data_IF_748303744777
#
_entry.id   IF_748303744777
#
_cell.length_a   1.000
_cell.length_b   1.000
_cell.length_c   1.000
_cell.angle_alpha   90.00
_cell.angle_beta   90.00
_cell.angle_gamma   90.00
#
_symmetry.space_group_name_H-M   'P 1'
#
loop_
_entity.id
_entity.type
_entity.pdbx_description
1 polymer ?
#
# COMPACT_ATOMS: atom_id res chain seq x y z
N UNK A 1 -17.13 27.83 -37.47
CA UNK A 1 -16.90 26.81 -37.61
C UNK A 1 -18.54 25.79 -37.24
N UNK A 2 -19.31 25.76 -36.71
CA UNK A 2 -20.35 25.29 -36.36
C UNK A 2 -21.42 25.68 -37.01
N UNK A 3 -21.44 27.50 -37.50
CA UNK A 3 -22.16 28.06 -38.44
C UNK A 3 -21.99 27.75 -39.66
N UNK A 4 -20.77 27.22 -40.39
CA UNK A 4 -20.38 27.24 -41.54
C UNK A 4 -20.89 25.46 -41.85
N UNK A 5 -21.33 24.67 -40.78
CA UNK A 5 -21.69 23.76 -41.11
C UNK A 5 -23.19 23.42 -41.37
N UNK A 6 -23.61 24.51 -41.08
CA UNK A 6 -25.18 24.49 -41.13
C UNK A 6 -25.68 24.96 -42.28
N UNK A 7 -25.01 25.82 -43.51
CA UNK A 7 -24.97 26.37 -44.23
C UNK A 7 -24.39 25.48 -45.94
N UNK A 8 -24.16 23.87 -45.50
CA UNK A 8 -24.35 23.11 -46.35
C UNK A 8 -25.09 22.07 -46.24
N UNK A 9 -25.38 21.93 -47.94
CA UNK A 9 -27.10 21.53 -48.35
C UNK A 9 -26.61 20.01 -47.98
N UNK A 10 -25.41 19.33 -48.11
CA UNK A 10 -24.79 17.95 -47.71
C UNK A 10 -23.94 17.53 -46.67
N UNK A 11 -24.29 16.54 -46.13
CA UNK A 11 -23.16 16.24 -44.84
C UNK A 11 -22.05 15.55 -45.21
N UNK A 12 -20.70 16.21 -45.48
CA UNK A 12 -19.91 15.89 -45.24
C UNK A 12 -18.88 15.46 -43.65
N UNK A 13 -18.92 13.90 -43.79
CA UNK A 13 -18.76 13.34 -42.72
C UNK A 13 -16.99 13.72 -42.37
N UNK A 14 -16.55 14.00 -43.27
CA UNK A 14 -14.94 14.13 -42.89
C UNK A 14 -14.62 15.72 -42.21
N UNK A 15 -16.04 17.14 -42.65
CA UNK A 15 -15.34 17.69 -42.24
C UNK A 15 -16.60 18.24 -41.68
N UNK A 16 -17.15 17.02 -40.72
CA UNK A 16 -17.95 17.67 -39.38
C UNK A 16 -16.80 16.72 -38.38
N UNK A 17 -16.50 15.52 -38.72
CA UNK A 17 -15.41 15.15 -37.56
C UNK A 17 -13.74 15.50 -37.28
N UNK A 18 -13.96 16.21 -38.37
CA UNK A 18 -12.66 17.15 -38.22
C UNK A 18 -12.98 18.47 -37.21
N UNK A 19 -14.26 19.05 -37.33
CA UNK A 19 -15.11 20.32 -36.34
C UNK A 19 -15.11 19.63 -34.93
N UNK A 20 -15.49 18.26 -34.82
CA UNK A 20 -15.64 17.69 -33.47
C UNK A 20 -14.12 17.85 -33.13
N UNK A 21 -13.41 17.26 -33.78
CA UNK A 21 -11.79 16.85 -33.45
C UNK A 21 -11.34 18.18 -32.90
N UNK A 22 -11.47 19.75 -33.39
CA UNK A 22 -11.02 20.90 -33.52
C UNK A 22 -11.88 21.30 -32.44
N UNK A 23 -13.11 21.34 -31.79
CA UNK A 23 -14.04 21.39 -30.50
C UNK A 23 -13.60 20.77 -29.40
N UNK A 24 -13.18 19.42 -29.79
CA UNK A 24 -12.48 18.56 -28.51
C UNK A 24 -11.08 18.90 -28.52
N UNK A 25 -10.57 18.96 -29.02
CA UNK A 25 -9.10 19.79 -28.52
C UNK A 25 -9.13 20.76 -27.99
N UNK A 26 -9.65 21.95 -28.51
CA UNK A 26 -10.05 23.60 -27.53
C UNK A 26 -10.64 22.95 -25.99
N UNK A 27 -11.44 22.22 -25.99
CA UNK A 27 -12.15 21.76 -24.63
C UNK A 27 -11.37 21.33 -24.01
N UNK A 28 -10.10 20.52 -24.24
CA UNK A 28 -8.94 19.36 -23.79
C UNK A 28 -7.45 20.43 -23.06
N UNK A 29 -7.73 21.38 -24.32
CA UNK A 29 -6.44 22.02 -24.01
C UNK A 29 -7.15 22.50 -22.59
N UNK A 30 -8.13 23.35 -22.54
CA UNK A 30 -8.73 25.01 -21.65
C UNK A 30 -9.01 24.23 -20.41
N UNK A 31 -9.11 22.65 -20.30
CA UNK A 31 -9.33 21.68 -19.46
C UNK A 31 -8.21 21.50 -18.64
N UNK A 32 -7.33 21.29 -19.47
CA UNK A 32 -6.02 21.26 -18.76
C UNK A 32 -5.14 22.44 -18.01
N UNK A 33 -5.54 23.45 -19.21
CA UNK A 33 -4.72 24.57 -18.21
C UNK A 33 -5.70 24.72 -16.97
N UNK A 34 -7.09 24.20 -16.63
CA UNK A 34 -7.61 24.96 -15.56
C UNK A 34 -7.04 23.88 -14.39
N UNK A 35 -7.31 22.77 -14.67
CA UNK A 35 -6.54 21.51 -13.72
C UNK A 35 -4.87 22.04 -13.36
N UNK A 36 -3.83 22.31 -14.35
CA UNK A 36 -2.76 22.62 -13.62
C UNK A 36 -2.46 23.41 -13.18
N UNK A 37 -2.90 25.20 -13.83
CA UNK A 37 -2.83 26.32 -13.45
C UNK A 37 -3.58 27.04 -12.17
N UNK A 38 -5.08 26.49 -12.44
CA UNK A 38 -6.12 26.90 -11.43
C UNK A 38 -5.96 25.96 -10.03
N UNK A 39 -6.25 24.73 -10.28
CA UNK A 39 -6.18 23.66 -9.13
C UNK A 39 -5.04 23.15 -8.83
N UNK A 40 -3.90 23.49 -9.30
CA UNK A 40 -2.09 22.51 -8.82
C UNK A 40 -2.32 21.27 -9.06
N UNK A 41 -3.30 20.29 -10.19
CA UNK A 41 -2.76 19.22 -10.50
C UNK A 41 -1.28 18.73 -9.66
N UNK A 42 -0.28 19.19 -9.91
CA UNK A 42 0.60 18.94 -9.54
C UNK A 42 1.05 19.09 -7.84
N UNK A 43 0.34 19.72 -7.30
CA UNK A 43 0.57 19.64 -5.97
C UNK A 43 -0.79 18.86 -5.45
N UNK A 44 -1.53 18.59 -5.89
CA UNK A 44 -2.31 17.76 -5.47
C UNK A 44 -2.00 16.13 -5.57
N UNK A 45 -1.53 16.24 -7.13
CA UNK A 45 -0.76 14.44 -6.96
C UNK A 45 0.58 14.31 -6.01
N UNK A 46 1.02 15.14 -5.86
CA UNK A 46 2.13 15.35 -4.68
C UNK A 46 1.26 14.90 -3.01
N UNK A 47 0.35 15.65 -2.75
CA UNK A 47 -0.81 15.14 -1.62
C UNK A 47 -1.35 13.86 -1.82
N UNK A 48 -1.63 12.82 -2.57
CA UNK A 48 -1.76 11.85 -3.26
C UNK A 48 -0.55 11.10 -2.73
N UNK A 49 0.62 11.10 -3.61
CA UNK A 49 1.82 10.64 -2.80
C UNK A 49 2.13 10.36 -1.38
N UNK A 50 1.54 11.88 -1.04
CA UNK A 50 2.14 11.61 0.81
C UNK A 50 1.58 11.21 1.34
N UNK A 51 0.46 11.14 1.44
CA UNK A 51 -1.14 10.28 1.81
C UNK A 51 -1.25 8.80 1.97
N UNK A 52 -1.69 8.66 0.23
CA UNK A 52 -1.93 7.20 -0.25
C UNK A 52 -1.17 6.73 -0.39
N UNK A 53 0.22 6.82 -0.62
CA UNK A 53 1.62 6.08 -0.97
C UNK A 53 2.29 6.49 -0.27
N UNK A 54 1.87 6.86 1.42
CA UNK A 54 2.96 7.09 2.65
C UNK A 54 4.39 7.65 2.44
N UNK A 55 4.10 8.84 1.24
CA UNK A 55 5.54 9.43 1.18
C UNK A 55 6.16 10.31 2.38
N UNK A 56 4.87 10.23 3.56
CA UNK A 56 5.42 10.88 5.00
C UNK A 56 5.99 10.13 6.04
N UNK A 57 6.88 9.61 5.66
CA UNK A 57 7.89 8.44 6.24
C UNK A 57 7.44 8.92 7.89
N UNK A 58 7.85 9.87 8.50
CA UNK A 58 7.84 10.59 9.58
C UNK A 58 6.20 10.39 9.96
N UNK A 59 5.31 10.89 9.55
CA UNK A 59 4.18 11.33 9.75
C UNK A 59 3.86 9.70 9.72
N UNK A 60 4.63 8.92 9.03
CA UNK A 60 3.40 7.25 9.31
C UNK A 60 4.24 6.39 10.55
N UNK A 61 5.58 7.06 10.67
CA UNK A 61 5.94 6.95 11.96
C UNK A 61 5.38 6.96 13.35
N UNK A 62 4.50 8.17 13.11
CA UNK A 62 4.60 9.23 14.30
C UNK A 62 2.81 8.38 14.46
N UNK A 63 1.72 8.12 13.67
CA UNK A 63 0.82 7.69 13.23
C UNK A 63 0.97 6.27 13.78
N UNK A 64 1.42 5.78 13.46
CA UNK A 64 1.82 4.20 13.93
C UNK A 64 1.78 4.16 15.88
N UNK A 65 2.96 5.51 16.57
CA UNK A 65 2.90 4.92 17.29
C UNK A 65 2.02 5.62 18.05
N UNK A 66 1.22 6.34 17.97
CA UNK A 66 -0.13 6.94 17.99
C UNK A 66 -1.55 5.87 18.46
N UNK A 67 -1.52 5.04 17.02
CA UNK A 67 -2.47 3.99 16.80
C UNK A 67 -2.03 2.90 18.05
N UNK A 68 -0.61 2.11 18.06
CA UNK A 68 -0.48 1.53 18.99
C UNK A 68 -0.28 1.78 20.28
N UNK A 69 0.22 2.59 20.49
CA UNK A 69 -0.21 3.33 21.89
C UNK A 69 -1.65 3.23 22.63
N UNK A 70 -2.67 3.50 21.62
CA UNK A 70 -3.51 3.62 22.03
C UNK A 70 -4.30 1.89 22.31
N UNK A 71 -3.68 0.94 21.25
CA UNK A 71 -4.10 -0.15 21.18
C UNK A 71 -4.24 -0.67 22.50
N UNK A 72 -2.85 -0.26 23.49
CA UNK A 72 -2.67 -1.07 24.64
C UNK A 72 -3.66 -0.20 25.57
N UNK A 73 -4.94 0.37 25.58
CA UNK A 73 -5.34 1.13 26.34
C UNK A 73 -7.21 0.82 26.15
N UNK A 74 -8.06 0.14 26.03
CA UNK A 74 -9.36 -0.68 25.90
C UNK A 74 -9.11 -0.84 24.00
N UNK A 75 -9.49 -2.18 23.84
CA UNK A 75 -10.06 -2.61 22.59
C UNK A 75 -10.96 -2.41 21.32
N UNK A 76 -12.15 -1.60 22.38
CA UNK A 76 -13.70 -1.25 22.20
C UNK A 76 -13.65 0.19 21.72
N UNK A 77 -12.08 0.66 21.78
CA UNK A 77 -12.65 2.11 21.72
C UNK A 77 -11.57 2.95 20.43
N UNK A 78 -10.76 2.20 19.74
CA UNK A 78 -9.92 1.54 18.95
C UNK A 78 -10.65 2.14 17.73
N UNK A 79 -11.76 2.27 17.45
CA UNK A 79 -12.56 2.73 16.03
C UNK A 79 -12.26 4.42 16.20
N UNK A 80 -12.71 4.93 17.58
CA UNK A 80 -12.93 6.28 17.40
C UNK A 80 -11.61 6.94 18.10
N UNK A 81 -10.43 6.32 18.31
CA UNK A 81 -9.04 6.78 18.40
C UNK A 81 -8.48 7.24 17.37
N UNK A 82 -8.91 5.80 16.70
CA UNK A 82 -7.98 6.03 15.15
C UNK A 82 -7.92 7.30 13.93
N UNK A 83 -9.10 7.94 13.83
CA UNK A 83 -9.50 9.20 13.09
C UNK A 83 -8.18 10.15 13.93
N UNK A 84 -8.57 10.49 15.18
CA UNK A 84 -7.67 11.28 15.89
C UNK A 84 -6.31 11.15 16.11
N UNK A 85 -6.06 9.72 16.45
CA UNK A 85 -4.35 9.81 16.20
C UNK A 85 -3.82 10.08 14.83
N UNK A 86 -4.24 9.80 13.89
CA UNK A 86 -4.20 10.64 12.56
C UNK A 86 -3.74 11.68 12.74
N UNK A 87 -4.92 12.86 12.79
CA UNK A 87 -5.19 14.14 12.92
C UNK A 87 -4.02 14.79 14.38
N UNK A 88 -3.91 14.09 15.69
CA UNK A 88 -2.80 14.49 16.49
C UNK A 88 -1.45 14.12 15.64
N UNK A 89 -1.20 12.89 14.86
CA UNK A 89 -0.09 12.48 14.24
C UNK A 89 -0.08 14.11 13.44
N UNK A 90 -0.49 14.28 12.73
CA UNK A 90 -0.48 15.58 11.48
C UNK A 90 -0.23 16.56 12.25
N UNK A 91 -0.63 16.94 13.49
CA UNK A 91 -0.06 18.23 14.73
C UNK A 91 0.97 18.11 15.09
N UNK A 92 1.56 16.87 15.43
CA UNK A 92 2.91 16.38 16.18
C UNK A 92 4.00 16.98 14.99
N UNK A 93 3.50 16.41 13.68
CA UNK A 93 4.17 16.42 12.61
C UNK A 93 4.48 18.06 11.64
N UNK A 94 3.63 18.47 12.10
CA UNK A 94 3.39 19.77 11.48
C UNK A 94 2.39 20.19 10.23
N UNK A 95 1.83 19.18 9.44
CA UNK A 95 1.19 19.01 8.75
C UNK A 95 -0.25 19.32 8.81
N UNK A 96 -0.79 19.73 9.36
CA UNK A 96 -1.70 20.04 9.60
C UNK A 96 -3.15 20.96 7.92
N UNK A 97 -2.15 21.59 7.69
CA UNK A 97 -2.87 22.47 6.39
C UNK A 97 -2.73 21.25 5.00
N UNK A 98 -2.04 20.47 5.13
CA UNK A 98 -2.24 19.33 3.76
C UNK A 98 -3.08 18.40 4.71
N UNK A 99 -3.03 18.35 5.63
CA UNK A 99 -4.31 16.83 5.96
C UNK A 99 -5.58 17.07 5.99
N UNK A 100 -5.81 19.05 5.08
CA UNK A 100 -7.55 19.27 5.67
C UNK A 100 -8.13 18.58 4.33
N UNK A 101 -7.44 18.24 3.52
CA UNK A 101 -8.42 17.33 2.14
C UNK A 101 -8.25 16.00 2.51
N UNK A 102 -8.18 15.37 3.82
CA UNK A 102 -8.00 14.01 3.96
C UNK A 102 -8.67 14.13 5.30
N UNK A 103 -9.28 12.76 5.10
CA UNK A 103 -9.98 12.07 6.36
C UNK A 103 -9.83 10.60 6.75
N UNK A 104 -9.43 10.03 7.52
CA UNK A 104 -9.09 8.41 8.09
C UNK A 104 -11.03 7.87 8.54
N UNK A 105 -11.49 7.15 7.79
CA UNK A 105 -12.32 6.23 8.28
C UNK A 105 -12.00 5.04 8.26
N UNK A 106 -12.96 4.20 9.18
CA UNK A 106 -12.54 2.71 9.45
C UNK A 106 -14.22 2.39 8.61
N UNK A 107 -14.02 1.48 7.63
CA UNK A 107 -15.37 0.69 7.43
C UNK A 107 -15.36 -0.40 8.50
N UNK A 108 -16.56 -0.81 9.36
CA UNK A 108 -16.55 -2.00 9.44
C UNK A 108 -17.09 -3.22 8.72
N UNK A 109 -16.17 -4.14 8.66
CA UNK A 109 -16.73 -5.82 8.71
C UNK A 109 -17.66 -6.08 9.14
N UNK A 110 -19.03 -6.38 8.92
CA UNK A 110 -20.10 -6.62 9.23
C UNK A 110 -19.79 -8.19 9.60
N UNK A 111 -18.77 -9.06 9.68
CA UNK A 111 -18.62 -10.31 10.27
C UNK A 111 -18.31 -10.13 11.54
N UNK A 112 -18.61 -11.62 12.30
CA UNK A 112 -18.63 -11.37 14.06
C UNK A 112 -18.11 -10.66 14.50
N UNK A 113 -18.29 -11.03 16.11
CA UNK A 113 -17.07 -9.85 17.23
C UNK A 113 -16.09 -10.36 17.80
N UNK A 114 -15.87 -11.56 16.85
CA UNK A 114 -14.71 -12.45 18.08
C UNK A 114 -13.56 -12.08 16.65
N UNK A 115 -13.43 -11.53 15.40
CA UNK A 115 -12.53 -10.95 14.65
C UNK A 115 -11.56 -10.17 15.17
N UNK A 116 -10.80 -10.67 16.24
CA UNK A 116 -9.74 -9.34 17.25
C UNK A 116 -8.35 -9.03 16.45
N UNK A 117 -8.26 -9.50 15.36
CA UNK A 117 -6.74 -9.23 14.62
C UNK A 117 -7.02 -8.15 13.89
N UNK A 118 -5.51 -7.07 14.50
CA UNK A 118 -5.25 -6.07 14.45
C UNK A 118 -4.98 -5.73 12.98
N UNK A 119 -4.76 -6.69 12.02
CA UNK A 119 -4.90 -7.11 10.49
C UNK A 119 -5.92 -6.67 9.85
N UNK A 120 -7.18 -7.46 10.92
CA UNK A 120 -8.72 -6.88 9.71
C UNK A 120 -8.67 -5.39 9.71
N UNK A 121 -8.57 -4.98 11.18
CA UNK A 121 -9.02 -3.76 11.89
C UNK A 121 -8.13 -2.80 10.72
N UNK A 122 -6.67 -2.81 9.89
CA UNK A 122 -5.88 -2.21 9.43
C UNK A 122 -6.43 -2.16 7.99
N UNK A 123 -6.74 -3.68 7.94
CA UNK A 123 -7.47 -3.57 6.26
C UNK A 123 -8.91 -3.06 6.12
N UNK A 124 -9.79 -2.42 7.10
CA UNK A 124 -11.00 -1.35 7.03
C UNK A 124 -10.62 0.00 7.01
N UNK A 125 -9.63 0.32 7.00
CA UNK A 125 -8.75 1.30 7.10
C UNK A 125 -8.80 2.18 5.69
N UNK A 126 -9.69 3.40 5.45
CA UNK A 126 -9.93 4.02 4.03
C UNK A 126 -9.82 5.41 4.48
N UNK A 127 -8.84 6.17 3.47
CA UNK A 127 -8.60 7.59 2.88
C UNK A 127 -10.11 8.11 2.16
N UNK A 128 -10.36 9.59 3.01
CA UNK A 128 -11.33 9.96 1.77
C UNK A 128 -10.34 11.03 1.38
N UNK A 129 -10.45 11.69 0.15
CA UNK A 129 -9.75 12.89 -0.31
C UNK A 129 -10.76 13.49 -1.04
N UNK A 130 -10.97 15.11 -0.42
CA UNK A 130 -11.78 15.97 -0.86
C UNK A 130 -11.04 17.31 -2.06
N UNK A 131 -11.87 16.79 -3.52
CA UNK A 131 -11.03 17.69 -4.58
C UNK A 131 -12.21 18.55 -4.75
N UNK A 132 -11.51 19.79 -5.60
CA UNK A 132 -12.47 20.39 -6.10
C UNK A 132 -12.68 19.89 -7.45
N UNK A 133 -13.47 21.08 -8.60
CA UNK A 133 -13.94 20.50 -10.14
C UNK A 133 -12.19 21.47 -10.89
N UNK A 134 -11.48 20.89 -11.88
CA UNK A 134 -12.47 19.35 -12.40
C UNK A 134 -11.33 17.72 -12.30
N UNK A 135 -10.98 17.84 -10.74
CA UNK A 135 -10.13 16.95 -10.84
C UNK A 135 -11.21 15.63 -9.98
N UNK A 136 -12.38 15.73 -10.41
CA UNK A 136 -13.32 14.47 -10.04
C UNK A 136 -13.64 13.71 -11.32
N UNK A 137 -12.93 14.25 -12.22
CA UNK A 137 -12.49 13.52 -13.29
C UNK A 137 -11.39 12.19 -13.52
N UNK A 138 -10.24 12.94 -12.42
CA UNK A 138 -9.31 11.67 -12.23
C UNK A 138 -9.52 10.80 -11.09
N UNK A 139 -10.45 11.50 -10.31
CA UNK A 139 -10.41 10.74 -9.05
C UNK A 139 -11.60 10.32 -8.65
N UNK A 140 -12.30 9.58 -9.62
CA UNK A 140 -13.75 8.98 -9.27
C UNK A 140 -13.44 7.85 -8.06
N UNK A 141 -14.51 7.67 -7.49
CA UNK A 141 -14.62 7.31 -6.27
C UNK A 141 -14.19 5.76 -6.57
N UNK A 142 -14.09 4.85 -7.48
CA UNK A 142 -13.34 4.07 -8.19
C UNK A 142 -11.68 3.92 -7.81
N UNK A 143 -11.66 5.02 -8.38
CA UNK A 143 -10.29 5.17 -8.45
C UNK A 143 -9.49 5.45 -6.95
N UNK A 144 -9.98 6.76 -5.94
CA UNK A 144 -9.74 6.67 -4.62
C UNK A 144 -9.59 4.96 -4.01
N UNK A 145 -10.52 4.12 -4.70
CA UNK A 145 -10.75 2.94 -4.23
C UNK A 145 -9.57 2.56 -4.36
N UNK A 146 -8.78 2.00 -5.24
CA UNK A 146 -7.71 1.82 -6.16
C UNK A 146 -6.62 2.32 -5.18
N UNK A 147 -6.75 3.06 -4.72
CA UNK A 147 -5.53 3.90 -4.18
C UNK A 147 -5.53 3.76 -2.82
N UNK A 148 -7.12 3.44 -2.42
CA UNK A 148 -7.11 2.78 -0.47
C UNK A 148 -6.50 1.39 -0.43
N UNK A 149 -6.92 0.68 -1.85
CA UNK A 149 -5.88 -0.48 -1.79
C UNK A 149 -4.84 -0.61 -1.24
N UNK A 150 -3.53 0.36 -2.09
CA UNK A 150 -2.57 0.59 -2.25
C UNK A 150 -1.42 1.21 -0.74
N UNK A 151 -3.20 2.03 -0.16
CA UNK A 151 -2.62 2.71 0.65
C UNK A 151 -2.57 1.41 2.04
N UNK A 152 -4.01 0.52 2.27
CA UNK A 152 -3.80 -0.53 2.99
C UNK A 152 -2.51 -1.14 3.46
N UNK A 153 -2.22 -1.90 2.44
CA UNK A 153 -0.83 -2.72 1.88
C UNK A 153 0.60 -1.98 2.66
N UNK A 154 0.43 -1.11 2.01
CA UNK A 154 1.74 -0.07 2.59
C UNK A 154 1.49 0.14 4.05
N UNK A 155 0.52 0.66 4.81
CA UNK A 155 0.09 0.79 6.18
C UNK A 155 0.34 -0.60 6.89
N UNK A 156 -0.62 -1.80 6.21
CA UNK A 156 -0.25 -2.87 7.19
C UNK A 156 1.50 -3.38 7.42
N UNK A 157 2.51 -3.05 6.13
CA UNK A 157 3.70 -3.21 6.40
C UNK A 157 4.58 -1.81 7.29
N UNK A 158 4.09 -0.65 6.79
CA UNK A 158 5.01 -0.09 8.43
C UNK A 158 4.30 -0.19 9.78
N UNK A 159 2.83 -0.83 9.64
CA UNK A 159 2.79 -1.02 11.32
C UNK A 159 2.91 -2.11 11.92
N UNK A 160 3.73 -3.04 10.90
CA UNK A 160 4.14 -4.52 11.06
C UNK A 160 5.44 -4.10 11.51
N UNK A 161 6.07 -3.38 10.61
CA UNK A 161 7.39 -2.89 10.99
C UNK A 161 7.81 -1.84 12.25
N UNK A 162 7.16 -1.47 12.35
CA UNK A 162 6.72 -0.26 13.70
C UNK A 162 6.72 -1.00 14.95
N UNK A 163 5.96 -2.14 14.92
CA UNK A 163 5.91 -3.26 16.35
C UNK A 163 6.85 -4.68 16.38
N UNK A 164 7.87 -4.94 15.20
CA UNK A 164 8.55 -5.91 15.76
C UNK A 164 9.65 -4.76 16.11
N UNK A 165 10.28 -3.27 15.64
CA UNK A 165 10.92 -2.68 16.11
C UNK A 165 10.92 -2.43 17.52
N UNK A 166 9.09 -2.62 17.74
CA UNK A 166 9.14 -2.31 19.52
C UNK A 166 9.31 -3.09 20.11
N UNK A 167 9.34 -4.52 19.83
CA UNK A 167 9.63 -5.96 20.38
C UNK A 167 11.49 -5.83 20.78
N UNK A 168 12.31 -5.36 19.63
CA UNK A 168 13.90 -4.59 20.08
C UNK A 168 13.90 -3.93 20.98
N UNK A 169 13.42 -2.91 21.07
CA UNK A 169 13.37 -1.57 21.92
C UNK A 169 12.97 -2.33 22.96
N UNK A 170 11.82 -3.02 23.61
CA UNK A 170 11.52 -3.58 25.07
C UNK A 170 12.51 -4.72 25.35
N UNK A 171 13.19 -5.70 24.57
CA UNK A 171 14.29 -6.39 24.37
C UNK A 171 15.72 -5.84 25.12
N UNK A 172 15.66 -4.99 24.37
CA UNK A 172 16.90 -3.62 24.78
C UNK A 172 17.17 -3.50 26.45
N UNK A 173 15.90 -2.78 26.35
CA UNK A 173 15.64 -1.96 27.87
C UNK A 173 15.76 -3.18 28.67
N UNK A 174 14.68 -4.25 28.88
CA UNK A 174 14.64 -4.96 29.83
C UNK A 174 16.15 -5.80 29.91
N UNK A 175 16.82 -5.84 28.97
CA UNK A 175 18.51 -6.28 28.89
C UNK A 175 19.70 -5.50 29.70
N UNK A 176 18.78 -4.23 30.10
CA UNK A 176 19.75 -3.38 30.65
C UNK A 176 19.51 -3.11 32.23
N UNK A 177 18.22 -3.37 31.78
CA UNK A 177 17.15 -3.70 33.59
C UNK A 177 17.70 -4.42 34.52
N UNK A 178 17.41 -5.94 33.99
CA UNK A 178 17.92 -7.41 34.34
C UNK A 178 18.88 -7.59 34.35
N UNK A 179 19.83 -7.35 34.87
CA UNK A 179 21.60 -7.96 34.82
C UNK A 179 21.64 -9.35 34.76
N UNK A 180 20.71 -10.68 34.78
CA UNK A 180 20.50 -11.77 34.37
C UNK A 180 19.71 -12.33 33.98
N UNK A 181 19.09 -12.04 32.82
CA UNK A 181 18.59 -12.54 31.94
C UNK A 181 19.25 -12.60 30.21
N UNK A 182 19.47 -13.68 29.88
CA UNK A 182 20.19 -14.03 28.68
C UNK A 182 19.11 -13.05 27.84
N UNK A 183 20.00 -13.02 26.63
CA UNK A 183 18.55 -12.82 25.38
C UNK A 183 18.34 -13.85 24.90
N UNK A 184 17.20 -14.30 24.85
CA UNK A 184 16.79 -15.19 24.03
C UNK A 184 17.05 -15.52 22.43
N UNK A 185 18.01 -15.63 22.21
CA UNK A 185 18.37 -16.30 20.75
C UNK A 185 17.65 -16.54 19.61
N UNK A 186 16.58 -17.12 19.89
CA UNK A 186 15.53 -17.54 18.78
C UNK A 186 14.70 -16.41 18.23
N UNK A 187 14.02 -15.59 19.39
CA UNK A 187 13.16 -14.65 19.41
C UNK A 187 14.28 -13.39 18.43
N UNK A 188 15.39 -13.55 19.13
CA UNK A 188 16.58 -12.36 17.87
C UNK A 188 16.50 -12.88 16.66
N UNK A 189 16.43 -14.00 16.49
CA UNK A 189 16.69 -14.64 14.82
C UNK A 189 15.17 -14.22 14.57
N UNK A 190 14.23 -14.94 14.52
CA UNK A 190 12.99 -15.22 14.40
C UNK A 190 12.63 -13.27 13.68
N UNK A 191 12.75 -12.08 14.93
CA UNK A 191 12.82 -10.79 14.64
C UNK A 191 13.64 -10.36 13.03
N UNK A 192 14.40 -10.66 13.21
CA UNK A 192 15.60 -10.38 12.27
C UNK A 192 15.10 -10.48 10.77
N UNK A 193 14.61 -12.02 11.04
CA UNK A 193 14.10 -12.68 9.63
C UNK A 193 12.69 -12.15 9.21
N UNK A 194 11.90 -11.16 10.05
CA UNK A 194 10.88 -10.89 9.46
C UNK A 194 10.66 -9.50 9.24
N UNK A 195 11.70 -8.48 10.25
CA UNK A 195 12.38 -7.36 9.99
C UNK A 195 12.71 -7.23 8.47
N UNK A 196 13.72 -8.37 8.08
CA UNK A 196 14.56 -8.16 6.76
C UNK A 196 12.91 -8.65 5.89
N UNK A 197 12.27 -9.32 6.24
CA UNK A 197 11.33 -9.46 4.92
C UNK A 197 10.69 -8.09 4.53
N UNK A 198 10.41 -7.67 5.69
CA UNK A 198 9.20 -6.39 5.56
C UNK A 198 10.14 -5.23 5.09
N UNK A 199 11.23 -5.16 5.46
CA UNK A 199 12.13 -3.94 4.82
C UNK A 199 12.42 -4.08 3.21
N UNK A 200 12.76 -5.49 2.89
CA UNK A 200 12.91 -5.45 1.18
C UNK A 200 11.71 -5.55 0.62
N UNK A 201 10.23 -5.80 1.32
CA UNK A 201 8.99 -5.79 0.41
C UNK A 201 8.92 -4.05 0.38
N UNK A 202 8.87 -2.89 1.88
CA UNK A 202 8.90 -1.95 1.68
C UNK A 202 9.57 -1.40 0.93
N UNK A 203 11.06 -1.42 0.66
CA UNK A 203 11.88 -1.22 0.01
C UNK A 203 11.45 -0.81 -1.84
N UNK A 204 11.20 -2.45 -2.08
CA UNK A 204 10.68 -2.78 -3.48
C UNK A 204 9.71 -1.96 -3.98
N UNK A 205 8.43 -2.19 -3.20
CA UNK A 205 7.12 -1.14 -3.53
C UNK A 205 7.67 0.10 -3.56
N UNK A 206 8.24 0.70 -2.32
CA UNK A 206 8.20 2.65 -2.48
C UNK A 206 9.39 2.64 -3.82
N UNK A 207 10.97 2.42 -3.68
CA UNK A 207 11.93 2.59 -4.24
C UNK A 207 11.78 1.86 -5.81
N UNK A 208 11.22 0.77 -6.08
CA UNK A 208 11.53 0.44 -7.60
C UNK A 208 10.11 0.65 -8.23
N UNK A 209 8.71 0.51 -7.42
CA UNK A 209 7.83 0.75 -8.06
C UNK A 209 7.19 1.89 -8.01
N UNK A 210 6.76 2.13 -7.13
CA UNK A 210 6.26 3.61 -6.80
C UNK A 210 7.16 4.97 -7.09
N UNK A 211 8.39 5.26 -6.77
CA UNK A 211 9.05 6.40 -7.27
C UNK A 211 9.12 6.19 -8.81
N UNK A 212 9.42 4.87 -9.35
CA UNK A 212 9.22 4.94 -10.93
C UNK A 212 8.29 5.03 -11.29
N UNK A 213 7.21 4.53 -11.05
CA UNK A 213 6.13 5.02 -11.92
C UNK A 213 5.27 6.28 -11.61
N UNK A 214 5.11 7.07 -10.56
CA UNK A 214 5.39 8.36 -10.05
C UNK A 214 6.24 9.58 -11.07
N UNK A 215 6.96 8.87 -10.93
CA UNK A 215 8.00 9.68 -11.93
C UNK A 215 7.38 10.08 -13.26
N UNK A 216 7.28 8.87 -13.81
CA UNK A 216 6.68 8.81 -15.20
C UNK A 216 5.34 9.49 -15.65
N UNK A 217 4.30 9.41 -14.30
CA UNK A 217 3.30 10.09 -14.28
C UNK A 217 3.30 11.79 -13.84
N UNK A 218 4.69 12.37 -13.19
CA UNK A 218 5.02 13.63 -12.44
C UNK A 218 5.51 14.28 -14.34
N UNK A 219 5.83 13.34 -14.85
CA UNK A 219 7.21 14.00 -15.76
C UNK A 219 5.82 14.63 -17.32
N UNK A 220 4.58 13.83 -17.58
CA UNK A 220 3.67 13.61 -17.82
C UNK A 220 2.85 14.92 -17.71
N UNK A 221 2.58 14.98 -16.67
CA UNK A 221 2.21 16.55 -15.79
C UNK A 221 2.60 17.72 -15.92
N UNK A 222 3.84 17.47 -16.39
CA UNK A 222 4.98 18.87 -15.98
C UNK A 222 5.23 19.42 -17.26
N UNK A 223 4.91 18.49 -18.53
CA UNK A 223 5.27 18.48 -19.43
C UNK A 223 3.71 19.33 -20.51
N UNK A 224 2.83 19.68 -19.64
CA UNK A 224 1.65 20.28 -19.87
C UNK A 224 0.77 19.66 -20.65
N UNK A 225 0.67 18.58 -20.66
CA UNK A 225 -0.01 17.61 -22.03
C UNK A 225 -1.77 17.78 -21.44
N UNK A 226 -2.38 17.24 -22.87
CA UNK A 226 -3.87 16.97 -22.88
C UNK A 226 -4.09 16.69 -21.85
N UNK A 227 -5.33 16.72 -21.43
CA UNK A 227 -5.99 16.61 -20.24
C UNK A 227 -6.28 14.42 -20.02
N UNK A 228 -7.26 14.52 -21.33
CA UNK A 228 -6.71 13.29 -21.43
C UNK A 228 -5.68 12.17 -21.72
N UNK A 229 -5.03 12.81 -22.01
CA UNK A 229 -3.34 12.36 -21.81
C UNK A 229 -2.72 12.04 -20.27
N UNK A 230 -2.93 12.98 -19.50
CA UNK A 230 -2.77 13.08 -17.95
C UNK A 230 -3.63 11.78 -17.75
N UNK A 231 -4.95 12.33 -17.74
CA UNK A 231 -5.94 11.00 -17.12
C UNK A 231 -5.82 9.45 -17.49
N UNK A 232 -4.53 9.07 -19.14
CA UNK A 232 -4.74 7.85 -19.38
C UNK A 232 -3.43 7.53 -18.94
N UNK A 233 -2.51 8.27 -18.40
CA UNK A 233 -1.15 8.27 -17.96
C UNK A 233 -1.47 8.02 -16.16
N UNK A 234 -1.95 8.47 -15.52
CA UNK A 234 -2.69 8.50 -14.48
C UNK A 234 -3.15 7.16 -14.09
N UNK A 235 -4.02 6.50 -15.30
CA UNK A 235 -4.72 4.72 -15.12
C UNK A 235 -3.84 3.93 -15.10
N UNK A 236 -2.75 4.31 -16.33
CA UNK A 236 -1.49 3.27 -16.34
C UNK A 236 -0.81 3.08 -14.80
N UNK A 237 -0.70 4.29 -14.76
CA UNK A 237 0.40 4.22 -13.69
C UNK A 237 -0.50 3.95 -11.99
N UNK A 238 -1.51 3.75 -11.93
CA UNK A 238 -2.71 3.54 -11.08
C UNK A 238 -2.37 1.61 -11.07
N UNK A 239 -2.86 1.21 -12.54
CA UNK A 239 -3.10 -0.31 -13.04
C UNK A 239 -1.29 -0.98 -12.51
N UNK A 240 -0.49 -0.27 -13.23
CA UNK A 240 0.97 -0.82 -13.00
C UNK A 240 1.45 -0.96 -11.99
N UNK A 241 0.95 -0.13 -10.80
CA UNK A 241 1.26 -0.10 -9.11
C UNK A 241 0.63 -1.20 -8.40
N UNK A 242 -0.54 -1.13 -8.86
CA UNK A 242 -1.67 -2.46 -8.05
C UNK A 242 -1.09 -3.42 -8.64
N UNK A 243 -0.33 -3.48 -10.20
CA UNK A 243 -0.03 -4.87 -10.58
C UNK A 243 1.24 -5.28 -9.45
N UNK A 244 1.92 -4.47 -10.19
CA UNK A 244 3.81 -4.64 -9.35
C UNK A 244 3.03 -4.82 -7.68
N UNK A 245 2.45 -4.33 -7.13
CA UNK A 245 1.46 -4.80 -5.33
C UNK A 245 1.24 -6.00 -5.29
N UNK A 246 1.10 -6.76 -6.34
CA UNK A 246 0.08 -7.66 -6.52
C UNK A 246 -1.44 -7.75 -6.17
N UNK A 247 -1.60 -6.68 -6.10
CA UNK A 247 -2.99 -6.15 -5.54
C UNK A 247 -4.15 -6.29 -6.54
N UNK A 248 -3.90 -6.37 -7.96
CA UNK A 248 -4.52 -7.04 -9.40
C UNK A 248 -5.44 -8.23 -8.45
N UNK A 249 -6.79 -8.26 -8.59
CA UNK A 249 -7.84 -9.72 -8.79
C UNK A 249 -7.67 -10.11 -10.33
N UNK A 250 -7.29 -11.40 -10.51
CA UNK A 250 -7.55 -11.78 -12.10
C UNK A 250 -9.48 -11.47 -12.57
N UNK A 251 -9.86 -10.96 -11.83
CA UNK A 251 -11.32 -10.90 -12.15
C UNK A 251 -12.12 -9.82 -13.07
N UNK A 252 -11.14 -8.81 -13.08
CA UNK A 252 -11.70 -7.21 -13.78
C UNK A 252 -11.82 -7.89 -15.41
N UNK A 253 -11.37 -8.59 -15.88
CA UNK A 253 -11.58 -9.84 -17.11
C UNK A 253 -12.64 -11.03 -16.94
N UNK A 254 -13.62 -11.36 -16.25
CA UNK A 254 -14.12 -12.82 -16.28
C UNK A 254 -15.45 -12.05 -15.60
N UNK A 255 -16.97 -11.61 -16.17
CA UNK A 255 -18.17 -11.58 -15.17
C UNK A 255 -18.52 -13.12 -15.31
N UNK A 256 -19.18 -13.28 -14.19
CA UNK A 256 -19.81 -13.79 -13.55
C UNK A 256 -19.31 -15.15 -12.84
N UNK A 257 -18.50 -15.69 -11.63
CA UNK A 257 -19.05 -16.93 -11.28
C UNK A 257 -18.98 -16.78 -9.70
N UNK A 258 -19.64 -17.44 -8.95
CA UNK A 258 -19.14 -17.62 -7.00
C UNK A 258 -17.70 -17.31 -6.58
N UNK A 259 -18.39 -16.61 -5.44
CA UNK A 259 -17.44 -16.96 -3.79
C UNK A 259 -16.68 -17.15 -3.65
N UNK A 260 -15.72 -16.45 -3.34
CA UNK A 260 -14.51 -16.06 -2.44
C UNK A 260 -13.35 -17.76 -2.79
N UNK A 261 -12.68 -17.58 -3.13
CA UNK A 261 -11.31 -18.17 -3.13
C UNK A 261 -10.47 -17.91 -4.87
N UNK A 262 -10.62 -16.56 -5.42
CA UNK A 262 -9.87 -16.09 -6.49
C UNK A 262 -8.96 -14.83 -6.19
N UNK A 263 -8.53 -14.92 -5.09
CA UNK A 263 -6.95 -14.07 -4.63
C UNK A 263 -5.66 -14.29 -5.18
N UNK A 264 -5.17 -13.15 -5.80
CA UNK A 264 -3.59 -13.70 -6.21
C UNK A 264 -2.64 -14.42 -5.72
N UNK A 265 -2.60 -15.71 -5.85
CA UNK A 265 -1.63 -16.46 -5.07
C UNK A 265 -0.37 -15.96 -3.77
N UNK A 266 0.42 -15.14 -4.62
CA UNK A 266 1.22 -13.85 -4.13
C UNK A 266 0.84 -13.26 -2.83
N UNK A 267 -0.32 -12.53 -3.13
CA UNK A 267 -1.16 -11.86 -1.97
C UNK A 267 -1.59 -12.70 -1.23
N UNK A 268 -1.84 -14.10 -1.23
CA UNK A 268 -2.20 -15.08 -0.19
C UNK A 268 -1.47 -15.44 0.90
N UNK A 269 -0.21 -15.49 0.13
CA UNK A 269 1.34 -16.13 1.08
C UNK A 269 1.74 -14.70 1.67
N UNK A 270 1.47 -13.06 0.97
CA UNK A 270 1.95 -12.12 1.91
C UNK A 270 0.81 -12.00 3.08
N UNK A 271 -0.46 -12.37 2.89
CA UNK A 271 -1.67 -12.25 4.33
C UNK A 271 -1.01 -13.64 5.04
N UNK A 272 -0.32 -14.46 5.08
CA UNK A 272 -0.19 -15.41 6.26
C UNK A 272 0.84 -14.77 6.45
N UNK A 273 2.04 -14.10 5.56
CA UNK A 273 3.33 -13.66 6.07
C UNK A 273 3.25 -12.84 7.30
N UNK A 274 2.25 -11.66 7.30
CA UNK A 274 1.59 -10.58 7.79
C UNK A 274 1.05 -11.17 9.02
N UNK A 275 0.07 -12.45 9.08
CA UNK A 275 -0.35 -13.12 9.75
C UNK A 275 0.67 -13.62 11.05
N UNK A 276 2.17 -13.73 10.38
CA UNK A 276 2.95 -14.44 11.32
C UNK A 276 3.51 -12.99 12.18
N UNK A 277 3.90 -11.98 11.47
CA UNK A 277 4.34 -10.79 11.59
C UNK A 277 3.45 -10.15 12.99
N UNK A 278 2.06 -10.51 13.28
CA UNK A 278 0.88 -10.21 13.73
C UNK A 278 1.10 -10.67 14.80
N UNK A 279 0.98 -12.24 14.88
CA UNK A 279 1.28 -13.23 16.49
C UNK A 279 2.84 -13.12 17.32
N UNK A 280 3.21 -12.87 16.58
CA UNK A 280 5.55 -12.42 16.71
C UNK A 280 4.84 -11.13 17.77
N UNK A 281 4.34 -10.09 17.12
CA UNK A 281 4.61 -9.22 17.37
C UNK A 281 3.52 -8.98 19.08
N UNK A 282 2.19 -9.80 18.74
CA UNK A 282 1.58 -9.98 20.21
C UNK A 282 1.78 -10.73 21.43
N UNK A 283 2.62 -12.08 20.72
CA UNK A 283 3.91 -12.85 21.80
C UNK A 283 4.68 -12.27 22.70
N UNK A 284 5.88 -11.12 21.87
CA UNK A 284 6.22 -10.83 23.22
C UNK A 284 5.75 -9.29 23.98
N UNK A 285 4.52 -9.20 23.81
CA UNK A 285 3.75 -8.31 24.39
C UNK A 285 3.24 -8.87 25.76
N UNK A 286 3.20 -10.54 25.58
CA UNK A 286 2.42 -10.28 27.41
C UNK A 286 3.25 -10.40 28.15
N UNK A 287 2.80 -9.93 29.46
CA UNK A 287 3.55 -9.47 30.84
C UNK A 287 4.34 -11.10 31.13
N UNK A 288 3.62 -12.01 30.93
CA UNK A 288 3.99 -13.04 31.40
C UNK A 288 4.97 -13.73 30.49
N UNK A 289 5.77 -14.31 30.30
CA UNK A 289 6.74 -15.56 29.28
C UNK A 289 5.80 -16.77 29.98
N UNK A 290 5.48 -17.65 28.92
CA UNK A 290 4.58 -18.56 29.37
C UNK A 290 6.02 -19.47 28.87
N UNK A 291 5.64 -20.55 29.60
CA UNK A 291 7.03 -21.79 29.26
C UNK A 291 7.32 -22.82 28.20
N UNK A 292 5.93 -22.25 26.87
CA UNK A 292 5.59 -22.90 25.96
C UNK A 292 6.31 -22.00 24.90
N UNK A 293 6.71 -19.93 25.46
CA UNK A 293 7.37 -19.46 24.65
C UNK A 293 8.46 -19.37 23.14
N UNK A 294 9.08 -20.46 23.81
CA UNK A 294 9.99 -20.73 23.13
C UNK A 294 9.84 -21.82 21.36
N UNK A 295 8.74 -22.77 22.43
CA UNK A 295 8.18 -23.73 20.89
C UNK A 295 7.32 -23.04 19.99
N UNK A 296 6.37 -22.40 20.71
CA UNK A 296 5.85 -21.08 19.50
C UNK A 296 6.29 -20.39 19.17
N UNK A 297 7.64 -19.76 19.11
CA UNK A 297 8.57 -19.14 18.77
C UNK A 297 9.21 -19.77 17.52
N UNK A 298 9.73 -21.21 17.83
CA UNK A 298 10.01 -22.17 17.02
C UNK A 298 9.22 -22.47 15.35
N UNK A 299 7.82 -22.76 15.75
CA UNK A 299 6.50 -23.10 15.26
C UNK A 299 6.19 -22.04 14.51
N UNK A 300 6.45 -20.86 14.94
CA UNK A 300 6.25 -19.43 13.87
C UNK A 300 7.56 -19.39 13.46
N UNK A 301 9.07 -19.83 13.59
CA UNK A 301 10.22 -19.67 12.27
C UNK A 301 10.05 -20.52 11.28
N UNK A 302 9.25 -21.55 11.78
CA UNK A 302 9.45 -22.73 10.59
C UNK A 302 7.82 -22.72 9.65
N UNK A 303 7.11 -22.07 9.76
CA UNK A 303 5.89 -21.85 9.60
C UNK A 303 6.21 -20.12 8.13
N UNK A 304 6.97 -19.00 9.22
CA UNK A 304 7.84 -18.29 8.24
C UNK A 304 8.62 -19.05 7.14
N UNK A 305 9.26 -19.88 7.19
CA UNK A 305 10.12 -20.38 6.47
C UNK A 305 9.64 -21.17 5.07
N UNK A 306 8.32 -21.90 5.33
CA UNK A 306 7.84 -22.50 4.48
C UNK A 306 6.83 -21.78 3.51
N UNK A 307 6.27 -20.27 4.41
CA UNK A 307 5.92 -19.39 3.46
C UNK A 307 6.55 -18.46 2.78
N UNK A 308 7.71 -18.26 3.16
CA UNK A 308 8.91 -17.00 2.38
C UNK A 308 9.30 -18.05 1.09
N UNK A 309 9.39 -19.61 1.55
CA UNK A 309 9.85 -20.35 0.74
C UNK A 309 8.87 -20.19 -0.52
N UNK A 310 7.84 -20.68 -0.21
CA UNK A 310 6.22 -20.54 -1.39
C UNK A 310 6.53 -19.34 -2.09
N UNK A 311 6.42 -18.06 -1.37
CA UNK A 311 6.27 -16.50 -1.93
C UNK A 311 7.82 -16.55 -3.03
N UNK A 312 8.71 -16.66 -2.49
CA UNK A 312 10.06 -16.85 -3.98
C UNK A 312 9.63 -17.85 -4.83
N UNK A 313 9.45 -19.23 -4.76
CA UNK A 313 8.69 -19.78 -5.68
C UNK A 313 7.84 -19.01 -6.89
N UNK A 314 6.48 -18.91 -5.99
CA UNK A 314 5.77 -18.32 -6.97
C UNK A 314 6.21 -16.42 -7.54
N UNK A 315 7.54 -15.90 -6.73
CA UNK A 315 8.00 -14.96 -7.58
C UNK A 315 8.46 -14.78 -8.46
N UNK A 316 9.27 -16.36 -8.68
CA UNK A 316 10.31 -17.07 -9.35
C UNK A 316 9.24 -17.55 -10.63
N UNK A 317 8.25 -18.27 -10.34
CA UNK A 317 7.39 -18.47 -11.60
C UNK A 317 6.71 -17.33 -11.75
N UNK A 318 6.44 -16.58 -11.51
CA UNK A 318 5.87 -15.25 -12.22
C UNK A 318 6.89 -14.21 -13.07
N UNK A 319 8.35 -14.20 -12.95
CA UNK A 319 9.67 -13.72 -13.67
C UNK A 319 9.55 -14.51 -14.43
N UNK A 320 9.35 -16.23 -14.73
CA UNK A 320 9.62 -16.94 -15.73
C UNK A 320 8.89 -16.64 -16.79
N UNK A 321 7.55 -16.13 -16.52
CA UNK A 321 6.30 -15.70 -17.48
C UNK A 321 6.32 -14.17 -18.15
N UNK A 322 6.95 -13.25 -17.52
CA UNK A 322 6.88 -11.83 -17.81
C UNK A 322 8.30 -11.25 -17.21
N UNK A 323 8.86 -10.38 -18.51
CA UNK A 323 9.99 -9.62 -18.13
C UNK A 323 9.52 -8.64 -17.30
N UNK A 324 10.12 -8.69 -15.94
CA UNK A 324 9.51 -7.52 -15.39
C UNK A 324 10.90 -7.48 -14.09
N UNK A 325 11.72 -6.36 -15.09
CA UNK A 325 12.78 -5.62 -14.15
C UNK A 325 12.77 -5.63 -12.29
N UNK A 326 11.58 -4.74 -11.94
CA UNK A 326 11.34 -4.68 -10.56
C UNK A 326 11.04 -5.92 -9.66
N UNK A 327 10.26 -6.89 -10.34
CA UNK A 327 10.56 -8.17 -9.99
C UNK A 327 11.72 -8.80 -9.51
N UNK A 328 12.96 -8.31 -10.62
CA UNK A 328 13.85 -9.45 -10.49
C UNK A 328 15.02 -9.22 -9.19
N UNK A 329 14.78 -7.84 -9.34
CA UNK A 329 15.40 -6.86 -8.33
C UNK A 329 15.13 -7.40 -6.38
N UNK A 330 13.29 -7.71 -6.56
CA UNK A 330 13.02 -8.08 -5.37
C UNK A 330 13.55 -9.21 -5.23
N UNK A 331 13.75 -9.95 -6.17
CA UNK A 331 14.21 -11.58 -6.28
C UNK A 331 15.04 -12.04 -5.46
N UNK A 332 16.27 -11.11 -5.74
CA UNK A 332 17.76 -10.64 -5.69
C UNK A 332 18.08 -10.39 -4.39
N UNK A 333 17.07 -9.30 -3.71
CA UNK A 333 17.30 -9.30 -2.63
C UNK A 333 16.74 -10.12 -1.28
N UNK A 334 15.51 -10.39 -1.73
CA UNK A 334 15.05 -11.46 -0.50
C UNK A 334 15.63 -12.60 -0.65
N UNK A 335 16.02 -13.13 -1.75
CA UNK A 335 17.17 -14.21 -1.74
C UNK A 335 18.56 -14.41 -2.80
N UNK A 336 18.95 -13.22 -1.48
CA UNK A 336 20.13 -13.37 -1.94
C UNK A 336 21.40 -14.60 -1.31
N UNK A 337 22.01 -14.66 -2.12
CA UNK A 337 23.01 -15.90 -1.85
C UNK A 337 21.84 -17.55 -1.69
N UNK A 338 20.26 -17.72 -2.08
CA UNK A 338 19.71 -18.45 -2.65
C UNK A 338 19.52 -19.07 -0.90
N UNK A 339 19.62 -18.42 0.26
CA UNK A 339 19.61 -17.81 1.68
C UNK A 339 18.21 -18.73 2.16
N UNK A 340 17.43 -18.63 1.46
CA UNK A 340 16.17 -18.91 1.98
C UNK A 340 15.67 -20.54 1.22
N UNK A 341 16.10 -20.48 -0.01
CA UNK A 341 15.91 -21.19 -1.34
C UNK A 341 16.77 -22.89 -1.03
N UNK A 342 18.09 -22.79 -0.51
CA UNK A 342 18.75 -23.88 -0.16
C UNK A 342 18.81 -23.85 1.16
N UNK A 343 18.41 -23.56 2.48
CA UNK A 343 17.73 -23.95 3.22
C UNK A 343 16.91 -24.95 3.55
N UNK A 344 16.15 -24.39 2.77
CA UNK A 344 14.85 -25.65 2.95
C UNK A 344 15.55 -26.55 1.76
N UNK A 345 16.34 -26.92 1.18
CA UNK A 345 16.69 -28.22 0.14
C UNK A 345 17.58 -29.02 0.61
N UNK A 346 18.05 -28.90 2.07
CA UNK A 346 18.66 -29.37 3.08
C UNK A 346 17.62 -30.33 4.08
N UNK A 347 16.44 -30.25 3.96
CA UNK A 347 15.59 -31.58 4.34
C UNK A 347 14.70 -31.93 4.09
N UNK A 348 15.36 -32.51 2.69
CA UNK A 348 14.77 -33.73 1.82
C UNK A 348 15.63 -34.61 2.08
#
# INVERSE_FOLDING_TARGET
MVVDLSNEDTINVFRLEKVIIDIKNYVSARLSEIAVNEVDLERQMGLIKDFFLLGRGEFYLEFCSQMVGTMETYREERFKNVTRSFELAATVTGITDDLDKFSLICQRSTSEPDDTSDFNFLQGLSLKYEYEWPLNLLFSPTTIERYNNIFRFLLIIRTYQYEIQRVWAKQTWRAKSAKDVPPNNKIITLRNYLMFFLNNMQYYIQVDVLESQFGILMNVIKSRSDFEVIQRAHTVFLANVLSHCFLLNESETQLNVTGSQNRNPIYGTLLKLFGICEKFAHMTQTKDPSDDLEDEVDQLNESFGVQIASLIQLLVDVKSASCLGPLSQLLLRLDFNCWFSASHNTSA
#
